data_IF_265001928658
#
_entry.id   IF_265001928658
#
_cell.length_a   1.000
_cell.length_b   1.000
_cell.length_c   1.000
_cell.angle_alpha   90.00
_cell.angle_beta   90.00
_cell.angle_gamma   90.00
#
_symmetry.space_group_name_H-M   'P 1'
#
loop_
_entity.id
_entity.type
_entity.pdbx_description
1 polymer ?
#
# COMPACT_ATOMS: atom_id res chain seq x y z
N UNK A 1 13.66 5.69 19.25
CA UNK A 1 13.95 7.61 18.35
C UNK A 1 12.52 8.30 18.56
N UNK A 2 13.10 9.17 18.79
CA UNK A 2 12.01 10.28 18.39
C UNK A 2 11.72 10.53 17.18
N UNK A 3 10.56 10.81 17.13
CA UNK A 3 10.23 11.03 15.41
C UNK A 3 10.18 12.65 15.20
N UNK A 4 10.69 13.32 14.00
CA UNK A 4 11.12 14.47 13.76
C UNK A 4 10.87 15.05 12.46
N UNK A 5 10.55 16.23 12.21
CA UNK A 5 10.26 16.38 10.84
C UNK A 5 12.37 16.24 10.13
N UNK A 6 13.48 16.48 11.10
CA UNK A 6 14.68 15.57 10.44
C UNK A 6 14.99 14.96 10.49
N UNK A 7 14.38 13.83 10.91
CA UNK A 7 14.72 12.36 10.89
C UNK A 7 13.46 11.34 10.19
N UNK A 8 12.70 12.17 9.85
CA UNK A 8 11.27 11.16 8.65
C UNK A 8 10.87 12.08 7.62
N UNK A 9 10.90 11.90 6.69
CA UNK A 9 10.52 12.31 5.25
C UNK A 9 9.39 11.62 4.98
N UNK A 10 8.38 12.23 4.32
CA UNK A 10 7.34 12.15 3.66
C UNK A 10 7.21 12.45 2.44
N UNK A 11 6.71 11.66 0.81
CA UNK A 11 6.82 12.32 0.05
C UNK A 11 5.73 12.95 -0.09
N UNK A 12 5.89 14.23 -1.27
CA UNK A 12 4.50 14.25 -1.38
C UNK A 12 3.91 13.95 -2.54
N UNK A 13 4.72 13.30 -3.51
CA UNK A 13 4.12 12.36 -4.23
C UNK A 13 3.10 11.47 -3.96
N UNK A 14 3.72 10.73 -2.06
CA UNK A 14 2.92 9.29 -1.56
C UNK A 14 1.13 9.48 -1.73
N UNK A 15 0.56 8.60 -2.48
CA UNK A 15 -0.77 8.49 -2.20
C UNK A 15 -1.26 8.57 -0.73
N UNK A 16 -2.39 9.27 -0.60
CA UNK A 16 -3.39 9.22 0.23
C UNK A 16 -4.53 7.55 0.52
N UNK A 17 -3.97 6.82 1.59
CA UNK A 17 -5.36 5.72 1.35
C UNK A 17 -6.13 5.89 2.31
N UNK A 18 -7.44 6.82 1.70
CA UNK A 18 -8.31 7.46 2.29
C UNK A 18 -9.61 6.16 3.04
N UNK A 19 -10.38 6.56 4.00
CA UNK A 19 -10.75 5.83 4.92
C UNK A 19 -12.01 4.82 3.93
N UNK A 20 -12.47 5.47 2.56
CA UNK A 20 -13.27 4.96 2.01
C UNK A 20 -12.18 3.86 0.98
N UNK A 21 -10.81 3.81 0.36
CA UNK A 21 -10.47 2.70 -0.06
C UNK A 21 -10.53 1.15 0.43
N UNK A 22 -10.20 1.51 2.62
CA UNK A 22 -10.77 0.62 3.08
C UNK A 22 -11.69 -0.57 3.44
N UNK A 23 -12.82 1.26 2.88
CA UNK A 23 -14.26 0.40 2.59
C UNK A 23 -14.60 -0.33 1.67
N UNK A 24 -14.13 -0.52 0.90
CA UNK A 24 -13.71 -0.89 -0.64
C UNK A 24 -13.76 -1.69 -0.99
N UNK A 25 -12.38 -1.73 -0.51
CA UNK A 25 -11.46 -3.39 -0.26
C UNK A 25 -12.36 -4.33 0.39
N UNK A 26 -12.98 -4.02 1.64
CA UNK A 26 -13.72 -5.09 2.40
C UNK A 26 -14.92 -5.46 1.67
N UNK A 27 -15.56 -4.65 0.88
CA UNK A 27 -16.39 -4.59 -0.04
C UNK A 27 -16.78 -5.43 -1.06
N UNK A 28 -15.53 -5.45 -1.99
CA UNK A 28 -15.24 -6.44 -2.85
C UNK A 28 -14.58 -7.71 -2.28
N UNK A 29 -14.04 -7.69 -1.61
CA UNK A 29 -13.89 -9.34 -0.70
C UNK A 29 -15.30 -10.15 -0.49
N UNK A 30 -16.17 -9.24 0.37
CA UNK A 30 -17.77 -9.75 0.95
C UNK A 30 -18.03 -10.11 -0.69
N UNK A 31 -17.87 -9.71 -1.84
CA UNK A 31 -18.92 -9.52 -2.91
C UNK A 31 -18.61 -10.59 -3.75
N UNK A 32 -16.88 -10.99 -3.32
CA UNK A 32 -16.01 -12.24 -3.91
C UNK A 32 -16.68 -13.50 -3.41
N UNK A 33 -17.03 -13.59 -1.83
CA UNK A 33 -17.20 -14.56 -0.93
C UNK A 33 -15.99 -15.58 -1.23
N UNK A 34 -16.61 -16.58 -1.70
CA UNK A 34 -15.52 -17.75 -2.27
C UNK A 34 -14.30 -17.77 -3.09
N UNK A 35 -14.80 -16.57 -4.02
CA UNK A 35 -13.58 -16.56 -4.93
C UNK A 35 -12.68 -14.73 -4.69
N UNK A 36 -12.74 -14.88 -3.30
CA UNK A 36 -12.00 -13.43 -2.86
C UNK A 36 -10.50 -13.64 -2.84
N UNK A 37 -9.58 -12.90 -2.72
CA UNK A 37 -8.47 -12.80 -2.75
C UNK A 37 -7.65 -13.23 -1.61
N UNK A 38 -8.34 -12.92 -0.27
CA UNK A 38 -7.81 -12.94 0.65
C UNK A 38 -7.00 -11.45 0.98
N UNK A 39 -7.59 -10.54 0.48
CA UNK A 39 -7.01 -9.10 1.18
C UNK A 39 -6.69 -8.69 2.65
N UNK A 40 -5.98 -8.21 3.05
CA UNK A 40 -5.63 -8.05 4.24
C UNK A 40 -6.82 -6.84 4.65
N UNK A 41 -7.72 -6.37 4.04
CA UNK A 41 -8.81 -5.41 3.82
C UNK A 41 -8.10 -3.91 4.56
N UNK A 42 -6.94 -3.35 3.73
CA UNK A 42 -6.36 -2.41 4.44
C UNK A 42 -6.76 -1.05 3.02
N UNK A 43 -7.46 -1.42 1.81
CA UNK A 43 -7.74 -0.82 0.84
C UNK A 43 -6.06 0.03 0.28
N UNK A 44 -6.05 -1.22 0.15
CA UNK A 44 -4.31 -1.64 -0.92
C UNK A 44 -4.22 -1.65 -2.01
N UNK A 45 -5.09 -2.32 -2.69
CA UNK A 45 -5.67 -2.40 -4.20
C UNK A 45 -6.92 -1.41 -4.20
N UNK A 46 -7.74 -0.76 -4.18
CA UNK A 46 -8.45 0.54 -4.37
C UNK A 46 -7.77 1.54 -4.25
N UNK A 47 -6.77 1.85 -3.38
CA UNK A 47 -5.93 3.37 -3.58
C UNK A 47 -4.99 3.37 -4.35
N UNK A 48 -4.20 2.28 -4.85
CA UNK A 48 -3.79 1.28 -6.37
C UNK A 48 -4.18 1.77 -7.56
N UNK A 49 -5.65 1.57 -7.68
CA UNK A 49 -6.51 1.54 -8.65
C UNK A 49 -6.70 3.20 -9.27
N UNK A 50 -6.84 3.82 -7.68
CA UNK A 50 -7.30 5.31 -8.41
C UNK A 50 -5.85 6.11 -8.24
N UNK A 51 -5.08 5.89 -8.14
CA UNK A 51 -3.66 5.96 -8.47
C UNK A 51 -3.42 6.22 -9.58
N UNK A 52 -3.89 5.06 -10.71
CA UNK A 52 -3.70 4.70 -11.61
C UNK A 52 -5.00 5.59 -12.69
N UNK A 53 -5.86 5.85 -12.23
CA UNK A 53 -7.24 6.07 -12.43
C UNK A 53 -6.99 7.65 -12.20
N UNK A 54 -6.28 8.43 -11.64
CA UNK A 54 -6.00 9.47 -11.30
C UNK A 54 -6.86 10.33 -10.38
N UNK A 55 -7.57 9.74 -9.71
CA UNK A 55 -8.52 9.66 -8.79
C UNK A 55 -7.82 10.03 -7.01
N UNK A 56 -6.84 9.55 -7.15
CA UNK A 56 -6.03 9.56 -5.69
C UNK A 56 -5.16 11.10 -5.49
N UNK A 57 -5.56 11.54 -3.87
CA UNK A 57 -5.19 12.21 -3.29
C UNK A 57 -3.71 12.19 -3.06
N UNK A 58 -2.58 12.93 -2.95
CA UNK A 58 -1.35 12.92 -2.78
C UNK A 58 -0.98 13.98 -1.28
N UNK A 59 0.15 13.78 -0.89
CA UNK A 59 0.61 13.93 0.08
C UNK A 59 0.26 15.87 0.14
N UNK A 60 1.06 16.38 -1.22
CA UNK A 60 1.39 17.29 -1.62
C UNK A 60 -0.11 18.54 -1.80
N UNK A 61 -0.76 17.78 -1.76
CA UNK A 61 -2.24 18.49 -2.02
C UNK A 61 -2.66 18.65 -1.07
N UNK A 62 -1.96 18.71 0.60
CA UNK A 62 -2.42 18.61 1.89
C UNK A 62 -2.15 20.35 1.68
N UNK A 63 -0.99 21.09 0.91
CA UNK A 63 -0.92 22.28 0.99
C UNK A 63 -1.51 23.23 -0.22
N UNK A 64 -2.51 22.75 -0.28
CA UNK A 64 -3.11 23.56 -1.44
C UNK A 64 -5.48 22.66 -0.91
N UNK A 65 -5.51 23.83 0.43
CA UNK A 65 -7.23 22.53 1.47
C UNK A 65 -7.92 23.27 0.55
N UNK A 66 -8.04 23.99 -0.69
CA UNK A 66 -9.40 24.78 -1.27
C UNK A 66 -9.63 24.10 -2.55
N UNK A 67 -8.44 23.80 -3.20
CA UNK A 67 -8.81 22.81 -4.32
C UNK A 67 -8.62 21.14 -3.92
N UNK A 68 -7.97 21.00 -2.86
CA UNK A 68 -8.23 19.37 -2.79
C UNK A 68 -9.51 19.55 -1.88
N UNK A 69 -9.95 19.93 -1.49
CA UNK A 69 -11.92 19.87 -0.68
C UNK A 69 -12.50 19.78 -2.00
N UNK A 70 -12.75 20.75 -3.04
CA UNK A 70 -13.70 20.40 -4.13
C UNK A 70 -13.02 18.99 -5.22
N UNK A 71 -11.75 18.96 -5.18
CA UNK A 71 -11.58 17.59 -5.87
C UNK A 71 -11.74 16.53 -5.23
N UNK A 72 -11.66 16.56 -3.41
CA UNK A 72 -12.17 14.93 -2.86
C UNK A 72 -13.57 14.88 -3.03
N UNK A 73 -13.94 16.31 -2.80
CA UNK A 73 -15.90 15.97 -3.21
C UNK A 73 -15.94 15.56 -4.49
N UNK A 74 -15.54 15.39 -5.70
CA UNK A 74 -16.08 14.99 -6.65
C UNK A 74 -15.22 13.51 -6.96
N UNK A 75 -14.24 13.05 -5.92
CA UNK A 75 -13.92 11.81 -6.15
C UNK A 75 -14.76 10.97 -5.10
N UNK A 76 -15.29 11.26 -4.06
CA UNK A 76 -16.26 10.80 -2.99
C UNK A 76 -17.81 10.75 -3.93
N UNK A 77 -18.22 11.41 -4.80
CA UNK A 77 -19.30 11.50 -5.32
C UNK A 77 -18.79 10.02 -6.61
N UNK A 78 -17.82 10.17 -7.03
CA UNK A 78 -17.81 9.13 -8.11
C UNK A 78 -17.48 7.46 -7.40
N UNK A 79 -16.83 7.37 -5.91
CA UNK A 79 -16.75 6.73 -5.41
C UNK A 79 -18.51 6.17 -4.75
N UNK A 80 -18.99 6.93 -4.46
CA UNK A 80 -20.36 6.46 -4.11
C UNK A 80 -21.65 5.85 -5.19
N UNK A 81 -20.82 5.97 -6.65
CA UNK A 81 -21.77 5.43 -7.46
C UNK A 81 -21.09 3.73 -7.51
N UNK A 82 -19.88 3.57 -7.06
CA UNK A 82 -19.80 2.54 -7.22
C UNK A 82 -19.86 1.24 -5.63
N UNK A 83 -20.34 1.99 -4.24
CA UNK A 83 -20.42 1.72 -3.02
C UNK A 83 -21.93 1.66 -3.00
N UNK A 84 -23.06 2.55 -4.06
CA UNK A 84 -24.63 2.33 -4.25
C UNK A 84 -24.47 1.31 -4.95
N UNK A 85 -24.18 1.31 -6.07
CA UNK A 85 -24.20 0.61 -7.52
C UNK A 85 -23.76 -0.80 -7.69
N UNK A 86 -22.70 -0.82 -7.33
CA UNK A 86 -22.23 -2.49 -7.48
C UNK A 86 -22.31 -2.69 -5.72
N UNK A 87 -22.07 -2.17 -4.71
CA UNK A 87 -22.12 -3.11 -3.28
C UNK A 87 -23.30 -2.88 -2.31
N UNK A 88 -24.24 -2.24 -3.11
CA UNK A 88 -25.25 -2.19 -2.05
C UNK A 88 -24.93 -1.52 -0.93
N UNK A 89 -24.13 -0.59 -0.63
CA UNK A 89 -24.14 -0.11 0.43
C UNK A 89 -24.31 1.20 0.74
N UNK A 90 -24.63 2.35 1.99
CA UNK A 90 -24.68 3.32 2.11
C UNK A 90 -23.46 3.95 1.85
N UNK A 91 -23.93 5.71 0.80
CA UNK A 91 -22.79 6.09 0.35
C UNK A 91 -22.03 6.98 1.96
N UNK A 92 -20.47 7.38 1.69
CA UNK A 92 -19.67 7.70 1.95
C UNK A 92 -20.00 9.54 2.18
N UNK A 93 -20.14 9.99 2.79
CA UNK A 93 -19.84 11.95 3.34
C UNK A 93 -18.70 11.96 3.14
N UNK A 94 -18.70 13.62 1.87
CA UNK A 94 -17.94 13.86 1.30
C UNK A 94 -17.47 15.27 2.51
N UNK A 95 -18.07 15.32 3.08
CA UNK A 95 -17.32 16.13 4.14
C UNK A 95 -16.63 15.93 5.87
N UNK A 96 -16.83 13.98 6.18
CA UNK A 96 -16.43 13.95 6.90
C UNK A 96 -15.07 13.18 6.36
N UNK A 97 -14.90 12.75 5.20
CA UNK A 97 -13.66 12.67 4.46
C UNK A 97 -12.87 13.64 4.67
N UNK A 98 -13.41 14.77 4.09
CA UNK A 98 -12.51 16.00 4.65
C UNK A 98 -12.15 16.36 5.59
N UNK A 99 -13.00 16.40 7.14
CA UNK A 99 -12.72 16.29 8.58
C UNK A 99 -11.72 15.61 8.90
N UNK A 100 -11.69 13.92 8.54
CA UNK A 100 -10.45 13.32 8.46
C UNK A 100 -9.44 13.50 7.83
N UNK A 101 -9.08 13.86 6.50
CA UNK A 101 -8.10 14.23 6.10
C UNK A 101 -6.98 15.43 6.74
N UNK A 102 -7.95 16.35 7.04
CA UNK A 102 -7.88 17.68 7.80
C UNK A 102 -6.97 17.04 9.18
N UNK A 103 -7.94 16.23 9.81
CA UNK A 103 -7.46 15.75 11.52
C UNK A 103 -6.10 15.07 11.33
N UNK A 104 -5.40 14.01 10.09
CA UNK A 104 -4.73 13.58 10.33
C UNK A 104 -3.32 14.15 9.25
N UNK A 105 -4.02 14.73 8.30
CA UNK A 105 -3.24 15.68 7.69
C UNK A 105 -2.19 16.37 8.09
N UNK A 106 -3.10 17.56 8.99
CA UNK A 106 -2.41 18.46 9.28
C UNK A 106 -1.17 18.35 10.13
N UNK A 107 -1.11 17.10 11.41
CA UNK A 107 0.01 16.75 11.82
C UNK A 107 1.14 16.14 10.31
N UNK A 108 0.58 15.65 10.21
CA UNK A 108 1.84 15.07 8.60
C UNK A 108 2.39 16.22 7.65
N UNK A 109 1.77 16.95 7.57
CA UNK A 109 2.60 18.39 6.95
C UNK A 109 3.76 19.08 7.02
N UNK A 110 4.38 18.66 8.62
CA UNK A 110 5.65 19.09 8.70
C UNK A 110 6.90 18.08 7.65
N UNK A 111 6.30 16.73 7.63
CA UNK A 111 7.10 15.66 7.11
C UNK A 111 7.43 15.78 5.98
N UNK A 112 6.28 16.57 5.17
CA UNK A 112 6.13 16.27 3.57
C UNK A 112 7.10 17.08 2.97
N UNK A 113 8.30 16.65 2.27
CA UNK A 113 8.98 16.86 1.14
C UNK A 113 9.03 16.27 -0.50
N UNK A 114 9.90 17.15 -1.18
CA UNK A 114 10.18 16.32 -2.04
C UNK A 114 11.75 15.49 -2.24
N UNK A 115 10.63 14.28 -1.69
CA UNK A 115 12.00 13.39 -1.31
C UNK A 115 12.60 12.49 -2.45
N UNK A 116 12.29 12.80 -3.20
CA UNK A 116 13.30 12.72 -4.85
C UNK A 116 14.57 13.74 -4.65
N UNK A 117 14.17 14.61 -4.62
CA UNK A 117 15.18 15.70 -4.48
C UNK A 117 16.12 15.40 -2.98
N UNK A 118 15.46 14.95 -2.41
CA UNK A 118 16.39 15.02 -1.05
C UNK A 118 17.14 13.50 -1.25
N UNK A 119 16.55 12.56 -1.68
CA UNK A 119 17.11 11.33 -1.88
C UNK A 119 18.27 11.64 -2.76
N UNK A 120 18.28 12.18 -4.13
CA UNK A 120 19.09 12.80 -4.93
C UNK A 120 20.73 13.45 -3.99
N UNK A 121 20.41 14.68 -3.42
CA UNK A 121 21.10 15.34 -3.02
C UNK A 121 21.96 14.63 -1.90
N UNK A 122 21.36 13.23 -1.24
CA UNK A 122 22.05 12.30 -0.12
C UNK A 122 23.01 11.88 -1.27
N UNK A 123 22.28 11.02 -1.95
CA UNK A 123 23.35 10.01 -3.19
C UNK A 123 24.85 10.74 -3.44
N UNK A 124 24.50 12.38 -4.12
CA UNK A 124 25.32 13.31 -4.33
C UNK A 124 26.46 13.46 -3.29
N UNK A 125 25.71 13.50 -2.62
CA UNK A 125 27.03 13.45 -0.74
C UNK A 125 27.48 12.17 -0.55
N UNK A 126 27.42 11.52 -1.60
CA UNK A 126 28.20 9.61 -1.03
C UNK A 126 27.54 9.11 0.06
N UNK A 127 26.08 9.66 0.43
CA UNK A 127 24.87 8.58 1.75
C UNK A 127 24.95 6.76 0.75
N UNK A 128 25.01 6.69 2.35
CA UNK A 128 24.65 5.02 1.71
C UNK A 128 22.91 5.49 1.57
N UNK A 129 21.92 4.93 0.78
CA UNK A 129 20.85 4.67 1.13
C UNK A 129 20.12 3.05 1.05
N UNK A 130 19.37 3.05 2.13
CA UNK A 130 19.10 1.84 2.26
C UNK A 130 17.79 1.65 1.69
N UNK A 131 17.15 1.22 0.76
CA UNK A 131 15.62 0.99 -0.08
C UNK A 131 14.97 -0.76 0.54
N UNK A 132 14.29 -0.32 1.38
CA UNK A 132 13.60 -2.07 1.91
C UNK A 132 12.32 -1.56 0.94
N UNK A 133 12.12 -3.06 0.68
CA UNK A 133 10.89 -3.94 -0.55
C UNK A 133 10.42 -4.51 0.38
N UNK A 134 9.21 -5.24 0.43
CA UNK A 134 8.52 -6.39 1.15
C UNK A 134 7.79 -7.48 0.23
N UNK A 135 6.93 -8.23 0.44
CA UNK A 135 5.80 -9.22 -0.30
C UNK A 135 6.95 -10.07 -1.27
N UNK A 136 8.10 -9.76 -1.35
CA UNK A 136 8.71 -10.86 -2.32
C UNK A 136 8.26 -10.90 -3.76
N UNK A 137 8.73 -11.61 -4.84
CA UNK A 137 8.63 -11.47 -6.22
C UNK A 137 7.20 -11.89 -6.59
N UNK A 138 7.15 -13.51 -5.99
CA UNK A 138 5.99 -13.90 -6.04
C UNK A 138 4.31 -13.20 -6.47
N UNK A 139 5.11 -12.04 -5.26
CA UNK A 139 3.28 -11.28 -5.03
C UNK A 139 3.50 -9.99 -5.73
N UNK A 140 5.09 -9.63 -6.93
CA UNK A 140 4.58 -8.42 -7.61
C UNK A 140 3.47 -8.12 -8.26
N UNK A 141 3.17 -7.04 -8.90
CA UNK A 141 1.85 -7.10 -9.98
C UNK A 141 2.19 -7.51 -11.21
N UNK A 142 3.51 -7.37 -11.74
CA UNK A 142 4.15 -7.77 -12.85
C UNK A 142 4.52 -8.82 -13.38
N UNK A 143 5.02 -9.74 -12.50
CA UNK A 143 5.51 -10.82 -12.73
C UNK A 143 5.36 -11.78 -11.51
N UNK A 144 4.66 -11.46 -10.62
CA UNK A 144 3.95 -12.41 -9.62
C UNK A 144 2.85 -13.28 -10.24
N UNK A 145 2.50 -13.87 -9.56
CA UNK A 145 1.05 -15.01 -9.46
C UNK A 145 -0.20 -14.50 -9.73
N UNK A 146 0.21 -13.43 -10.84
CA UNK A 146 -1.23 -12.79 -11.10
C UNK A 146 -2.79 -13.89 -11.17
N UNK A 147 -3.88 -13.76 -10.29
CA UNK A 147 -3.90 -12.37 -9.66
C UNK A 147 -3.80 -11.85 -8.20
N UNK A 148 -3.09 -13.41 -7.96
CA UNK A 148 -3.01 -13.04 -6.19
C UNK A 148 -1.67 -12.06 -6.29
N UNK A 149 -1.56 -11.17 -6.58
CA UNK A 149 0.05 -10.63 -6.25
C UNK A 149 -0.56 -9.23 -5.04
N UNK A 150 0.32 -8.39 -4.93
CA UNK A 150 -0.05 -7.46 -4.20
C UNK A 150 -0.01 -5.99 -5.62
N UNK A 151 -0.54 -4.72 -5.01
CA UNK A 151 -1.19 -4.10 -6.22
C UNK A 151 0.36 -3.24 -6.51
N UNK A 152 1.32 -3.66 -6.27
CA UNK A 152 2.61 -2.97 -6.52
C UNK A 152 3.68 -4.00 -7.01
N UNK A 153 4.56 -2.96 -7.30
CA UNK A 153 6.33 -3.49 -7.83
C UNK A 153 7.26 -3.96 -6.77
N UNK A 154 7.06 -5.09 -6.16
CA UNK A 154 7.60 -4.93 -5.13
C UNK A 154 9.74 -5.80 -5.01
N UNK A 155 9.87 -6.00 -6.75
CA UNK A 155 11.21 -6.55 -7.02
C UNK A 155 12.07 -5.20 -6.56
N UNK A 156 13.58 -5.79 -6.22
CA UNK A 156 14.05 -4.30 -6.19
C UNK A 156 14.91 -3.62 -7.23
N UNK A 157 14.37 -3.95 -8.03
CA UNK A 157 14.95 -3.00 -9.56
C UNK A 157 13.86 -1.61 -9.29
N UNK A 158 12.94 -1.71 -9.02
CA UNK A 158 11.68 -0.76 -9.26
C UNK A 158 11.95 0.22 -7.63
N UNK A 159 12.76 -0.16 -7.14
CA UNK A 159 13.12 0.82 -5.93
C UNK A 159 13.30 2.21 -6.16
N UNK A 160 14.44 2.17 -7.03
CA UNK A 160 15.06 3.88 -7.44
C UNK A 160 13.30 4.61 -8.13
N UNK A 161 12.98 4.04 -9.02
CA UNK A 161 11.74 4.20 -9.63
C UNK A 161 11.06 4.98 -8.23
N UNK A 162 10.28 3.92 -7.34
CA UNK A 162 9.27 4.18 -6.71
C UNK A 162 9.77 5.43 -5.88
N UNK A 163 10.82 5.54 -5.59
CA UNK A 163 11.63 6.62 -4.55
C UNK A 163 11.64 7.67 -5.13
N UNK A 164 11.48 8.13 -6.31
CA UNK A 164 11.78 9.28 -7.57
C UNK A 164 13.36 9.82 -7.64
N UNK A 165 14.39 8.62 -7.83
CA UNK A 165 15.29 8.93 -8.46
C UNK A 165 15.79 7.67 -9.19
N UNK A 166 15.10 7.29 -10.07
CA UNK A 166 15.10 6.41 -11.00
C UNK A 166 16.47 6.36 -11.97
N UNK A 167 16.90 7.28 -12.21
CA UNK A 167 18.35 6.94 -12.68
C UNK A 167 19.78 6.53 -11.79
N UNK A 168 19.26 6.46 -10.54
CA UNK A 168 20.40 5.69 -9.71
C UNK A 168 20.29 4.52 -9.73
N UNK A 169 22.10 3.85 -9.76
CA UNK A 169 22.32 2.38 -9.86
C UNK A 169 22.32 1.90 -8.41
N UNK A 170 21.43 0.78 -8.54
CA UNK A 170 21.49 -0.42 -7.10
C UNK A 170 23.00 -1.18 -7.20
N UNK A 171 23.30 -0.58 -6.30
CA UNK A 171 24.90 -1.48 -6.39
C UNK A 171 24.83 -2.80 -5.09
N UNK A 172 23.70 -3.31 -4.86
CA UNK A 172 23.43 -4.55 -4.00
C UNK A 172 22.41 -4.49 -3.69
N UNK A 173 21.29 -5.96 -4.39
CA UNK A 173 20.46 -6.60 -4.18
C UNK A 173 20.70 -7.04 -3.03
N UNK A 174 20.10 -7.66 -2.04
CA UNK A 174 19.95 -8.63 -0.70
C UNK A 174 18.43 -8.85 -0.91
N UNK A 175 18.18 -10.37 -0.53
CA UNK A 175 17.42 -11.06 -0.84
C UNK A 175 16.95 -11.25 1.01
N UNK A 176 16.26 -11.53 1.55
CA UNK A 176 15.70 -11.76 2.71
C UNK A 176 14.98 -12.80 2.68
N UNK A 177 15.18 -13.98 3.15
CA UNK A 177 14.11 -15.46 2.99
C UNK A 177 14.38 -16.04 4.27
N UNK A 178 12.83 -16.32 4.83
CA UNK A 178 12.69 -17.17 6.08
C UNK A 178 13.53 -18.57 5.71
N UNK A 179 13.50 -19.22 6.75
CA UNK A 179 14.04 -20.94 6.73
C UNK A 179 12.84 -21.44 6.01
N UNK A 180 11.39 -21.18 6.27
CA UNK A 180 10.44 -22.05 5.50
C UNK A 180 9.56 -20.93 5.25
N UNK A 181 8.59 -21.20 3.76
CA UNK A 181 8.20 -19.65 3.16
C UNK A 181 6.84 -19.87 3.68
N UNK A 182 6.21 -18.71 4.15
CA UNK A 182 5.11 -18.36 4.30
C UNK A 182 4.02 -17.08 3.74
N UNK A 183 2.84 -17.55 2.77
CA UNK A 183 1.59 -16.37 2.13
C UNK A 183 0.49 -16.28 3.05
N UNK A 184 0.56 -14.87 2.80
CA UNK A 184 -1.16 -14.26 3.19
C UNK A 184 -1.99 -14.72 1.53
N UNK A 185 -3.34 -14.73 1.64
CA UNK A 185 -3.97 -14.54 0.55
C UNK A 185 -4.55 -15.64 0.59
N UNK A 186 -4.58 -15.69 -0.65
CA UNK A 186 -5.71 -16.87 -1.81
C UNK A 186 -4.71 -16.84 -2.84
N UNK A 187 -4.70 -17.90 -3.48
CA UNK A 187 -3.96 -18.56 -4.64
C UNK A 187 -2.70 -19.48 -4.22
N UNK A 188 -2.26 -20.21 -5.47
CA UNK A 188 -1.60 -21.27 -5.71
C UNK A 188 0.30 -21.23 -4.76
N UNK A 189 0.04 -22.09 -3.86
CA UNK A 189 1.32 -21.88 -3.02
C UNK A 189 2.17 -23.50 -2.44
N UNK A 190 2.95 -23.68 -4.06
CA UNK A 190 3.43 -24.83 -3.88
C UNK A 190 4.08 -25.55 -3.32
N UNK A 191 4.20 -25.06 -1.61
CA UNK A 191 4.96 -25.80 -0.78
C UNK A 191 3.95 -25.67 0.26
N UNK A 192 2.72 -25.29 0.14
CA UNK A 192 2.00 -25.47 1.19
C UNK A 192 2.07 -26.65 2.20
N UNK A 193 1.29 -26.67 3.29
CA UNK A 193 1.28 -27.81 4.33
C UNK A 193 -0.45 -27.99 4.80
N UNK A 194 -0.31 -29.25 4.98
CA UNK A 194 -2.09 -29.19 5.63
C UNK A 194 -1.93 -30.19 6.89
N UNK A 195 -2.87 -30.13 7.83
CA UNK A 195 -2.93 -30.75 8.88
C UNK A 195 -2.11 -30.39 9.89
N UNK A 196 -2.19 -31.26 10.50
CA UNK A 196 -0.96 -31.21 11.94
C UNK A 196 0.28 -30.93 11.53
N UNK A 197 1.13 -30.97 10.27
CA UNK A 197 2.68 -30.28 10.15
C UNK A 197 2.67 -29.73 10.19
N UNK A 198 1.29 -28.01 9.50
CA UNK A 198 1.31 -27.29 9.17
C UNK A 198 0.84 -26.70 10.27
N UNK A 199 0.54 -27.24 11.40
CA UNK A 199 -0.25 -26.51 12.83
C UNK A 199 1.16 -26.48 13.66
N UNK A 200 1.52 -27.63 13.63
CA UNK A 200 3.32 -27.60 14.50
C UNK A 200 3.95 -26.16 13.93
N UNK A 201 3.99 -26.27 12.60
CA UNK A 201 5.06 -25.41 11.74
C UNK A 201 4.63 -24.02 12.18
N UNK A 202 3.27 -23.53 12.14
CA UNK A 202 2.74 -22.61 12.59
C UNK A 202 3.03 -22.29 14.14
N UNK A 203 2.56 -22.89 14.97
CA UNK A 203 3.13 -22.78 16.65
C UNK A 203 4.24 -22.48 16.73
N UNK A 204 5.31 -23.27 15.73
CA UNK A 204 6.82 -23.47 16.19
C UNK A 204 7.67 -22.52 15.49
N UNK A 205 6.75 -21.80 14.83
CA UNK A 205 7.59 -20.57 13.73
C UNK A 205 6.65 -19.26 14.51
N UNK A 206 5.53 -19.18 14.82
CA UNK A 206 4.81 -18.24 15.39
C UNK A 206 3.99 -17.05 14.18
N UNK A 207 3.98 -18.17 13.01
CA UNK A 207 3.43 -17.33 11.94
C UNK A 207 2.39 -17.30 11.40
N UNK A 208 1.44 -16.45 11.92
CA UNK A 208 -0.17 -16.35 11.67
C UNK A 208 -0.02 -15.64 10.66
N UNK A 209 -0.62 -16.17 9.54
CA UNK A 209 -1.39 -14.54 8.78
C UNK A 209 -2.56 -14.31 9.44
N UNK A 210 -2.77 -12.64 8.71
CA UNK A 210 -4.22 -12.06 9.29
C UNK A 210 -5.37 -13.04 8.79
N UNK A 211 -5.03 -14.13 8.14
CA UNK A 211 -6.20 -14.58 7.45
C UNK A 211 -6.22 -16.54 7.98
N UNK A 212 -5.13 -16.41 9.31
CA UNK A 212 -4.57 -17.99 9.78
C UNK A 212 -3.96 -19.11 8.67
N UNK A 213 -3.84 -18.51 7.66
CA UNK A 213 -3.48 -19.56 6.42
C UNK A 213 -2.27 -19.91 6.19
N UNK A 214 -1.34 -19.16 7.10
CA UNK A 214 0.33 -18.82 6.26
C UNK A 214 0.59 -20.14 7.26
N UNK A 215 1.57 -21.17 6.26
CA UNK A 215 2.62 -21.86 6.18
C UNK A 215 2.93 -22.40 4.81
#
# INVERSE_FOLDING_TARGET
IAISPENLKISERAVICMPYHKLLDCYEEDRLADAKYGSTRRGIAPVYGDKYMKKALRMGDLFHPETTKARLADIVAYKNLTIEGVYGRPPVSADDMWAWLVEYGDILKPYICDAGLYLDKAAKAGKNILFEAQLGALRDIDFGIYPYTSSSNVIGAYAPVGAGIPNHKIDRNIGIMKAYSSCVGEGPFTCELFGEEAEKLRAAGGEYGADRKSV
#
